data_IF_284724185569
#
_entry.id   IF_284724185569
#
_cell.length_a   1.000
_cell.length_b   1.000
_cell.length_c   1.000
_cell.angle_alpha   90.00
_cell.angle_beta   90.00
_cell.angle_gamma   90.00
#
_symmetry.space_group_name_H-M   'P 1'
#
loop_
_entity.id
_entity.type
_entity.pdbx_description
1 polymer ?
#
# COMPACT_ATOMS: atom_id res chain seq x y z
N UNK A 1 0.36 -11.04 5.32
CA UNK A 1 0.67 -9.82 6.05
C UNK A 1 1.72 -9.20 5.30
N UNK A 2 1.48 -8.98 5.17
CA UNK A 2 2.47 -7.50 3.92
C UNK A 2 2.40 -6.30 4.56
N UNK A 3 4.23 -5.95 4.31
CA UNK A 3 4.51 -4.47 4.74
C UNK A 3 4.94 -3.73 3.60
N UNK A 4 4.88 -2.19 3.65
CA UNK A 4 4.87 -1.08 2.80
C UNK A 4 5.43 -0.13 3.28
N UNK A 5 6.16 0.47 2.40
CA UNK A 5 7.06 1.58 2.56
C UNK A 5 6.59 2.70 1.10
N UNK A 6 7.09 4.23 1.45
CA UNK A 6 6.58 4.96 0.57
C UNK A 6 7.97 4.84 -0.35
N UNK A 7 7.58 5.03 -1.43
CA UNK A 7 8.66 5.53 -2.71
C UNK A 7 9.34 4.07 -3.03
N UNK A 8 10.12 4.08 -4.40
CA UNK A 8 10.60 2.88 -4.86
C UNK A 8 11.92 2.70 -3.32
N UNK A 9 12.15 1.27 -2.82
CA UNK A 9 12.74 1.12 -1.91
C UNK A 9 12.91 1.93 -0.55
N UNK A 10 11.68 2.79 -0.01
CA UNK A 10 11.65 3.56 0.82
C UNK A 10 11.90 4.94 0.82
N UNK A 11 12.71 5.21 -0.06
CA UNK A 11 13.05 6.79 -0.58
C UNK A 11 11.78 7.84 -0.67
N UNK A 12 11.94 8.49 0.10
CA UNK A 12 10.53 9.75 0.24
C UNK A 12 11.06 10.68 -1.34
N UNK A 13 12.36 11.10 -1.95
CA UNK A 13 12.52 11.88 -2.85
C UNK A 13 11.65 11.01 -4.26
N UNK A 14 12.25 9.72 -4.04
CA UNK A 14 11.63 8.82 -5.63
C UNK A 14 9.60 8.98 -5.13
N UNK A 15 9.38 8.93 -3.76
CA UNK A 15 8.15 9.41 -3.65
C UNK A 15 7.74 10.23 -4.90
N UNK A 16 8.05 11.66 -4.10
CA UNK A 16 7.81 13.15 -4.45
C UNK A 16 7.76 13.34 -5.96
N UNK A 17 8.97 12.48 -6.51
CA UNK A 17 9.20 12.64 -8.29
C UNK A 17 7.97 11.65 -8.94
N UNK A 18 7.54 10.57 -8.36
CA UNK A 18 6.65 9.74 -8.75
C UNK A 18 5.63 10.13 -8.74
N UNK A 19 5.20 11.01 -7.51
CA UNK A 19 3.72 11.40 -7.27
C UNK A 19 3.29 12.40 -8.63
N UNK A 20 4.68 13.34 -8.47
CA UNK A 20 4.78 14.43 -9.43
C UNK A 20 3.73 14.07 -11.15
N UNK A 21 4.70 13.22 -11.15
CA UNK A 21 4.63 12.53 -12.22
C UNK A 21 2.97 11.56 -13.00
N UNK A 22 2.73 10.97 -11.71
CA UNK A 22 1.42 10.14 -11.92
C UNK A 22 0.34 10.54 -10.57
N UNK A 23 0.20 11.14 -10.04
CA UNK A 23 -0.84 11.59 -8.98
C UNK A 23 -1.77 11.90 -10.14
N UNK A 24 -1.81 13.04 -11.10
CA UNK A 24 -3.08 13.18 -11.94
C UNK A 24 -3.60 11.82 -12.70
N UNK A 25 -2.86 10.86 -12.55
CA UNK A 25 -3.33 9.59 -13.26
C UNK A 25 -3.86 8.64 -12.12
N UNK A 26 -3.79 8.91 -11.16
CA UNK A 26 -4.85 8.14 -9.99
C UNK A 26 -5.78 8.20 -10.13
N UNK A 27 -6.81 6.49 -9.97
CA UNK A 27 -8.13 6.76 -9.70
C UNK A 27 -8.16 7.22 -8.50
N UNK A 28 -9.45 7.29 -7.86
CA UNK A 28 -10.02 8.04 -6.91
C UNK A 28 -9.85 6.82 -5.49
N UNK A 29 -9.79 5.69 -5.85
CA UNK A 29 -9.75 4.11 -5.25
C UNK A 29 -7.99 4.35 -4.44
N UNK A 30 -6.70 4.81 -5.97
CA UNK A 30 -5.67 4.37 -5.77
C UNK A 30 -5.59 5.54 -4.89
N UNK A 31 -5.82 7.20 -4.91
CA UNK A 31 -5.55 8.21 -4.34
C UNK A 31 -5.79 7.78 -2.72
N UNK A 32 -7.32 7.32 -2.85
CA UNK A 32 -7.58 6.86 -1.11
C UNK A 32 -6.76 6.18 -0.83
N UNK A 33 -6.77 4.85 -1.53
CA UNK A 33 -5.60 3.81 -0.61
C UNK A 33 -4.13 4.62 0.07
N UNK A 34 -3.45 5.31 -1.12
CA UNK A 34 -1.95 6.00 -0.75
C UNK A 34 -2.05 6.94 0.10
N UNK A 35 -3.38 7.18 -0.15
CA UNK A 35 -3.70 8.83 1.12
C UNK A 35 -3.59 7.86 2.65
N UNK A 36 -4.12 6.42 2.62
CA UNK A 36 -4.33 5.62 4.06
C UNK A 36 -2.59 5.66 4.25
N UNK A 37 -2.24 4.58 3.24
CA UNK A 37 -0.72 4.42 3.58
C UNK A 37 0.54 5.49 3.87
N UNK A 38 0.24 6.71 3.61
CA UNK A 38 0.61 7.67 3.79
C UNK A 38 0.48 8.22 5.53
N UNK A 39 -0.90 8.06 5.60
CA UNK A 39 -1.24 8.40 6.96
C UNK A 39 -0.64 6.92 8.15
N UNK A 40 -0.20 5.89 7.61
CA UNK A 40 -0.34 5.07 8.63
C UNK A 40 1.66 4.77 8.42
N UNK A 41 1.74 5.24 8.13
CA UNK A 41 3.86 5.74 8.07
C UNK A 41 3.70 6.90 9.67
N UNK A 42 2.46 6.92 10.07
CA UNK A 42 2.81 7.70 11.64
C UNK A 42 2.74 7.10 12.96
N UNK A 43 2.14 5.32 12.06
CA UNK A 43 1.62 4.62 13.23
C UNK A 43 2.79 3.36 12.90
N UNK A 44 3.85 3.36 12.99
CA UNK A 44 4.73 2.17 12.85
C UNK A 44 4.41 1.28 13.64
N UNK A 45 4.57 -0.23 13.22
CA UNK A 45 3.80 -1.60 13.86
C UNK A 45 2.64 -2.02 13.67
N UNK A 46 1.77 -0.71 13.52
CA UNK A 46 0.32 -0.90 13.16
C UNK A 46 0.15 -1.85 12.18
N UNK A 47 -1.18 -2.86 12.78
CA UNK A 47 -1.91 -3.64 11.68
C UNK A 47 -2.90 -3.35 10.85
N UNK A 48 -3.72 -3.08 9.60
CA UNK A 48 -4.72 -2.86 9.40
C UNK A 48 -4.79 -3.64 8.23
N UNK A 49 -6.39 -4.06 8.30
CA UNK A 49 -7.11 -4.68 7.48
C UNK A 49 -7.44 -3.39 6.51
N UNK A 50 -6.79 -3.54 5.42
CA UNK A 50 -7.22 -1.99 4.46
C UNK A 50 -8.19 -2.31 3.09
N UNK A 51 -8.87 -4.15 3.22
CA UNK A 51 -9.79 -4.49 2.00
C UNK A 51 -11.01 -3.60 2.79
N UNK A 52 -10.97 -3.73 4.38
CA UNK A 52 -12.07 -3.88 5.37
C UNK A 52 -12.32 -1.97 5.42
N UNK A 53 -10.96 -1.29 5.60
CA UNK A 53 -11.01 -0.51 5.45
C UNK A 53 -11.52 0.82 4.36
N UNK A 54 -11.41 0.20 3.56
CA UNK A 54 -11.47 1.48 2.40
C UNK A 54 -12.64 0.86 1.64
N UNK A 55 -13.43 -0.40 2.11
CA UNK A 55 -14.99 -0.72 1.76
C UNK A 55 -14.68 -1.69 0.22
N UNK A 56 -13.70 -1.93 0.28
CA UNK A 56 -13.10 -2.86 -1.79
C UNK A 56 -12.52 -4.43 -1.22
N UNK A 57 -12.70 -5.47 -1.90
CA UNK A 57 -12.69 -6.56 -2.77
C UNK A 57 -10.93 -6.29 -2.33
N UNK A 58 -10.42 -8.18 -1.62
CA UNK A 58 -9.02 -8.20 -1.53
C UNK A 58 -8.24 -7.94 -2.90
N UNK A 59 -8.87 -8.42 -4.24
CA UNK A 59 -8.91 -8.29 -5.46
C UNK A 59 -8.29 -6.91 -6.08
N UNK A 60 -9.24 -6.11 -5.16
CA UNK A 60 -9.41 -4.88 -5.73
C UNK A 60 -8.00 -4.14 -5.18
N UNK A 61 -7.78 -4.36 -3.68
CA UNK A 61 -6.85 -3.96 -3.16
C UNK A 61 -5.25 -4.03 -3.81
N UNK A 62 -5.55 -5.58 -4.02
CA UNK A 62 -4.04 -6.38 -4.64
C UNK A 62 -3.89 -5.70 -5.85
N UNK A 63 -4.83 -5.26 -6.92
CA UNK A 63 -4.90 -4.47 -8.28
C UNK A 63 -4.16 -3.00 -7.64
N UNK A 64 -4.85 -2.38 -6.86
CA UNK A 64 -4.27 -0.86 -6.47
C UNK A 64 -2.98 -0.86 -6.01
N UNK A 65 -2.72 -1.69 -5.17
CA UNK A 65 -1.10 -2.00 -4.82
C UNK A 65 -0.32 -2.32 -5.65
N UNK A 66 -0.78 -3.19 -6.56
CA UNK A 66 0.73 -3.20 -7.66
C UNK A 66 0.63 -1.95 -8.77
N UNK A 67 -0.93 -1.33 -9.18
CA UNK A 67 -0.74 0.20 -9.54
C UNK A 67 0.37 0.98 -9.29
N UNK A 68 -0.03 1.36 -8.02
CA UNK A 68 0.87 2.40 -6.56
C UNK A 68 2.51 2.05 -6.89
N UNK A 69 2.75 0.64 -7.05
CA UNK A 69 4.10 -0.18 -6.90
C UNK A 69 4.53 0.24 -8.31
N UNK A 70 3.84 0.42 -9.58
CA UNK A 70 4.42 0.18 -10.71
C UNK A 70 4.83 1.82 -11.26
N UNK A 71 3.95 2.73 -10.13
CA UNK A 71 4.25 4.04 -9.96
C UNK A 71 5.60 4.40 -9.65
N UNK A 72 5.84 3.54 -8.79
CA UNK A 72 7.42 4.00 -7.98
C UNK A 72 6.75 4.63 -6.35
N UNK A 73 5.00 5.02 -6.58
CA UNK A 73 4.21 5.30 -4.71
C UNK A 73 5.09 4.59 -3.74
N UNK A 74 4.81 3.40 -3.80
CA UNK A 74 5.04 2.86 -2.74
C UNK A 74 5.91 1.36 -3.05
N UNK A 75 7.02 0.86 -2.17
CA UNK A 75 7.31 -0.54 -2.55
C UNK A 75 6.58 -1.79 -1.07
N UNK A 76 6.06 -2.96 -1.51
CA UNK A 76 5.95 -3.62 -0.55
C UNK A 76 6.71 -5.28 -0.96
N UNK A 77 6.21 -5.90 0.48
CA UNK A 77 6.72 -6.89 0.50
C UNK A 77 5.61 -7.99 1.75
N UNK A 78 5.34 -9.01 0.66
CA UNK A 78 4.90 -10.19 1.01
C UNK A 78 6.16 -11.25 2.15
N UNK A 79 5.49 -11.01 3.57
CA UNK A 79 6.19 -12.01 4.38
C UNK A 79 5.23 -13.79 3.93
N UNK A 80 6.74 -14.31 3.61
CA UNK A 80 6.06 -15.77 3.33
C UNK A 80 5.06 -16.43 4.88
N UNK A 81 3.43 -16.68 4.18
CA UNK A 81 2.73 -16.86 5.52
C UNK A 81 3.29 -17.96 5.57
N UNK A 82 3.36 -18.26 6.85
CA UNK A 82 3.29 -19.66 7.65
C UNK A 82 1.56 -20.13 7.59
N UNK A 83 1.35 -21.38 6.95
CA UNK A 83 0.05 -21.79 6.19
C UNK A 83 -1.27 -22.25 6.84
N UNK A 84 -1.31 -21.16 8.29
CA UNK A 84 -2.45 -21.51 8.44
C UNK A 84 -3.90 -20.45 8.59
N UNK A 85 -3.47 -18.96 8.44
CA UNK A 85 -4.19 -17.99 8.63
C UNK A 85 -4.67 -17.78 7.30
N UNK A 86 -6.02 -18.24 6.96
CA UNK A 86 -6.44 -17.52 5.31
C UNK A 86 -7.61 -16.76 5.73
N UNK A 87 -6.99 -16.08 6.20
CA UNK A 87 -7.63 -14.26 6.59
C UNK A 87 -7.58 -13.20 5.36
N UNK A 88 -8.20 -12.78 5.37
CA UNK A 88 -7.37 -11.15 4.43
C UNK A 88 -6.18 -10.69 4.52
N UNK A 89 -5.63 -10.74 3.61
CA UNK A 89 -4.23 -9.24 3.47
C UNK A 89 -4.34 -8.61 4.31
N UNK A 90 -3.93 -8.38 5.52
CA UNK A 90 -3.55 -7.35 6.26
C UNK A 90 -2.18 -6.93 6.30
N UNK A 91 -1.85 -5.80 6.11
CA UNK A 91 -1.05 -5.08 5.99
C UNK A 91 -0.15 -4.19 7.36
N UNK A 92 1.04 -4.67 7.06
CA UNK A 92 1.63 -4.09 8.82
C UNK A 92 3.01 -2.97 7.97
N UNK A 93 3.22 -1.59 9.43
CA UNK A 93 3.77 -1.08 8.80
C UNK A 93 5.06 -1.20 9.78
N UNK A 94 6.16 -0.93 9.35
CA UNK A 94 7.92 -0.81 9.46
C UNK A 94 8.39 0.07 9.36
#
# INVERSE_FOLDING_TARGET
MLGFVLGKDGNLHAFFEAFKHYGEQLTDGEYALLRELVHLTREPGSTVNMAQKLAISSDELATQLTSLKAYGLIDYWTKPQSSDDARLPALIIR
#
